data_IF_739336460871
#
_entry.id   IF_739336460871
#
_cell.length_a   1.000
_cell.length_b   1.000
_cell.length_c   1.000
_cell.angle_alpha   90.00
_cell.angle_beta   90.00
_cell.angle_gamma   90.00
#
_symmetry.space_group_name_H-M   'P 1'
#
loop_
_entity.id
_entity.type
_entity.pdbx_description
1 polymer ?
#
# COMPACT_ATOMS: atom_id res chain seq x y z
N UNK A 1 -23.42 -15.07 -61.41
CA UNK A 1 -24.02 -15.39 -60.14
C UNK A 1 -23.45 -15.45 -58.81
N UNK A 2 -23.38 -15.04 -57.68
CA UNK A 2 -22.87 -14.44 -56.78
C UNK A 2 -21.51 -14.65 -56.63
N UNK A 3 -21.49 -13.07 -56.33
CA UNK A 3 -19.80 -12.67 -55.94
C UNK A 3 -20.33 -13.36 -54.47
N UNK A 4 -18.86 -13.39 -53.56
CA UNK A 4 -19.48 -13.27 -51.93
C UNK A 4 -18.06 -13.39 -51.42
N UNK A 5 -17.99 -11.75 -51.18
CA UNK A 5 -16.93 -11.65 -50.22
C UNK A 5 -16.96 -12.49 -49.11
N UNK A 6 -16.19 -12.71 -48.06
CA UNK A 6 -15.96 -13.00 -46.69
C UNK A 6 -14.78 -12.09 -46.12
N UNK A 7 -15.36 -11.51 -45.39
CA UNK A 7 -14.25 -10.54 -44.47
C UNK A 7 -13.84 -11.15 -43.33
N UNK A 8 -12.39 -11.23 -43.74
CA UNK A 8 -11.43 -11.95 -42.51
C UNK A 8 -11.64 -10.37 -41.40
N UNK A 9 -12.38 -11.12 -40.07
CA UNK A 9 -12.67 -10.58 -39.03
C UNK A 9 -11.18 -10.44 -37.49
N UNK A 10 -10.23 -10.04 -38.02
CA UNK A 10 -9.17 -10.43 -37.00
C UNK A 10 -9.70 -9.38 -35.81
N UNK A 11 -10.73 -9.75 -35.17
CA UNK A 11 -10.96 -8.95 -33.35
C UNK A 11 -8.90 -9.05 -33.30
N UNK A 12 -8.43 -8.08 -33.49
CA UNK A 12 -7.49 -7.11 -32.41
C UNK A 12 -8.52 -6.60 -31.36
N UNK A 13 -8.56 -7.75 -30.40
CA UNK A 13 -8.59 -6.99 -28.80
C UNK A 13 -7.56 -6.43 -28.35
N UNK A 14 -7.44 -5.11 -28.90
CA UNK A 14 -6.57 -4.08 -27.46
C UNK A 14 -6.53 -4.81 -25.99
N UNK A 15 -5.99 -5.41 -25.57
CA UNK A 15 -5.89 -5.20 -24.32
C UNK A 15 -5.20 -3.89 -23.84
N UNK A 16 -5.99 -2.92 -23.21
CA UNK A 16 -5.76 -2.03 -22.55
C UNK A 16 -5.38 -2.58 -21.84
N UNK A 17 -4.10 -2.78 -21.07
CA UNK A 17 -3.29 -3.06 -20.05
C UNK A 17 -3.13 -1.85 -19.54
N UNK A 18 -4.41 -1.70 -18.05
CA UNK A 18 -4.53 -0.86 -17.63
C UNK A 18 -3.14 -0.58 -16.94
N UNK A 19 -2.39 0.28 -16.84
CA UNK A 19 -1.36 0.46 -16.36
C UNK A 19 -2.00 0.54 -14.56
N UNK A 20 -1.64 -0.18 -13.75
CA UNK A 20 -1.97 -0.70 -12.66
C UNK A 20 -1.08 1.06 -11.66
N UNK A 21 -2.15 1.16 -11.00
CA UNK A 21 -1.36 2.61 -10.44
C UNK A 21 -0.06 2.48 -9.58
N UNK A 22 0.77 3.46 -9.63
CA UNK A 22 1.76 2.95 -8.93
C UNK A 22 1.95 4.26 -7.83
N UNK A 23 2.36 3.98 -6.40
CA UNK A 23 2.75 4.59 -5.20
C UNK A 23 4.42 5.76 -5.61
N UNK A 24 4.45 6.60 -5.44
CA UNK A 24 5.52 7.30 -5.67
C UNK A 24 5.94 7.65 -4.57
N UNK A 25 5.48 8.61 -3.72
CA UNK A 25 5.77 9.17 -2.37
C UNK A 25 4.46 8.97 -1.33
N UNK A 26 4.32 9.56 -0.15
CA UNK A 26 3.86 9.50 0.86
C UNK A 26 4.23 10.43 1.91
N UNK A 27 3.63 11.67 2.09
CA UNK A 27 3.67 12.88 3.40
C UNK A 27 2.92 13.15 4.04
N UNK A 28 3.05 13.80 4.89
CA UNK A 28 2.33 14.27 6.11
C UNK A 28 1.63 15.57 5.70
N UNK A 29 0.09 15.77 5.45
CA UNK A 29 -0.69 16.54 5.03
C UNK A 29 0.24 17.99 6.33
N UNK A 30 0.15 17.80 7.41
CA UNK A 30 0.41 18.78 8.12
C UNK A 30 1.76 18.64 9.49
N UNK A 31 3.08 19.84 9.11
CA UNK A 31 3.78 19.81 9.38
C UNK A 31 4.40 18.70 11.34
N UNK A 32 3.21 19.01 11.87
CA UNK A 32 2.98 18.79 13.32
C UNK A 32 1.98 17.57 13.37
N UNK A 33 1.25 16.76 12.37
CA UNK A 33 0.48 15.78 12.63
C UNK A 33 0.90 14.33 11.91
N UNK A 34 1.00 13.49 12.57
CA UNK A 34 1.04 12.35 11.74
C UNK A 34 -0.19 11.59 11.46
N UNK A 35 -1.03 12.27 11.95
CA UNK A 35 -2.60 11.80 11.28
C UNK A 35 -3.60 11.97 10.61
N UNK A 36 -2.76 12.62 9.35
CA UNK A 36 -3.64 12.64 7.91
C UNK A 36 -2.25 12.96 6.71
N UNK A 37 -2.23 12.27 6.14
CA UNK A 37 -1.23 11.76 4.90
C UNK A 37 -1.89 12.14 3.24
N UNK A 38 -0.64 12.61 2.33
CA UNK A 38 -1.01 12.66 1.05
C UNK A 38 -0.40 11.86 0.21
N UNK A 39 -0.88 10.75 -0.61
CA UNK A 39 -0.26 10.11 -1.45
C UNK A 39 -0.44 10.43 -2.70
N UNK A 40 1.09 9.97 -3.30
CA UNK A 40 1.47 10.52 -4.78
C UNK A 40 1.29 9.25 -5.33
N UNK A 41 0.72 9.54 -7.09
CA UNK A 41 1.08 8.17 -7.84
C UNK A 41 1.38 9.11 -8.99
N UNK A 42 1.60 7.52 -9.83
CA UNK A 42 2.68 7.62 -10.71
C UNK A 42 1.91 8.73 -12.16
N UNK A 43 -0.08 8.71 -11.94
CA UNK A 43 -0.60 9.97 -12.14
C UNK A 43 -0.90 10.97 -11.86
N UNK A 44 -0.14 11.95 -12.15
CA UNK A 44 -0.57 13.25 -11.11
C UNK A 44 -1.00 13.62 -11.56
N UNK A 45 -2.90 13.35 -11.68
CA UNK A 45 -4.24 13.96 -11.60
C UNK A 45 -4.46 12.96 -10.42
N UNK A 46 -4.29 11.74 -10.41
CA UNK A 46 -4.63 11.39 -9.13
C UNK A 46 -4.01 11.42 -7.53
N UNK A 47 -3.79 12.13 -6.51
CA UNK A 47 -3.85 12.42 -4.94
C UNK A 47 -4.61 11.50 -4.48
N UNK A 48 -4.74 11.02 -3.27
CA UNK A 48 -4.56 10.30 -2.26
C UNK A 48 -4.42 10.77 -1.03
N UNK A 49 -5.37 10.15 -0.57
CA UNK A 49 -5.53 10.53 0.87
C UNK A 49 -5.26 9.09 1.91
N UNK A 50 -4.82 9.20 3.33
CA UNK A 50 -4.62 8.37 4.12
C UNK A 50 -4.96 9.16 5.46
N UNK A 51 -5.58 8.59 6.39
CA UNK A 51 -5.86 9.54 7.46
C UNK A 51 -6.47 8.93 8.74
N UNK A 52 -6.30 9.47 10.15
CA UNK A 52 -7.24 8.19 10.83
C UNK A 52 -8.71 8.71 10.50
N UNK A 53 -9.15 7.73 10.90
CA UNK A 53 -10.77 7.63 10.76
C UNK A 53 -11.67 8.68 11.88
N UNK A 54 -11.10 9.10 13.02
CA UNK A 54 -11.21 9.78 13.81
C UNK A 54 -10.43 10.46 14.72
N UNK A 55 -9.77 11.84 13.68
CA UNK A 55 -8.38 12.16 14.10
C UNK A 55 -8.58 13.10 15.39
N UNK A 56 -9.80 13.46 15.89
CA UNK A 56 -10.09 14.39 17.07
C UNK A 56 -10.16 13.03 18.62
N UNK A 57 -10.36 11.93 18.46
CA UNK A 57 -10.09 10.93 19.27
C UNK A 57 -8.90 10.43 19.49
N UNK A 58 -7.89 10.71 18.51
CA UNK A 58 -6.52 10.41 18.65
C UNK A 58 -6.26 8.48 19.11
N UNK A 59 -7.41 8.12 17.82
CA UNK A 59 -8.06 6.67 18.01
C UNK A 59 -7.12 6.12 16.51
N UNK A 60 -5.54 5.89 16.88
CA UNK A 60 -4.96 4.99 16.06
C UNK A 60 -4.79 3.82 15.67
N UNK A 61 -6.20 3.34 15.92
CA UNK A 61 -6.02 1.81 15.49
C UNK A 61 -7.13 1.48 14.30
N UNK A 62 -7.63 3.00 13.80
CA UNK A 62 -8.46 2.93 12.51
C UNK A 62 -8.59 4.26 11.57
N UNK A 63 -7.81 3.59 10.59
CA UNK A 63 -7.47 4.23 9.35
C UNK A 63 -8.38 4.12 8.35
N UNK A 64 -8.84 5.20 7.19
CA UNK A 64 -9.53 5.55 6.24
C UNK A 64 -8.63 6.07 4.97
N UNK A 65 -8.30 5.41 3.93
CA UNK A 65 -7.89 5.50 2.93
C UNK A 65 -8.92 6.32 1.62
N UNK A 66 -7.98 7.04 0.14
CA UNK A 66 -8.54 7.31 -0.88
C UNK A 66 -7.74 7.35 -1.80
N UNK A 67 -7.68 6.69 -2.97
CA UNK A 67 -6.82 7.04 -4.05
C UNK A 67 -8.10 6.96 -5.11
N UNK A 68 -7.79 8.24 -6.08
CA UNK A 68 -8.75 8.23 -7.24
C UNK A 68 -10.18 7.78 -6.88
N UNK A 69 -10.51 6.41 -7.65
CA UNK A 69 -11.92 5.54 -7.13
C UNK A 69 -12.27 4.76 -5.96
N UNK A 70 -10.07 4.63 -5.57
CA UNK A 70 -10.83 3.12 -4.34
C UNK A 70 -10.79 3.90 -3.14
N UNK A 71 -11.23 3.39 -2.54
CA UNK A 71 -11.46 3.45 -1.31
C UNK A 71 -11.93 2.50 -0.09
N UNK A 72 -11.05 2.39 0.96
CA UNK A 72 -11.49 1.50 1.87
C UNK A 72 -10.16 2.20 3.50
N UNK A 73 -10.47 0.71 4.15
CA UNK A 73 -9.45 1.22 5.76
C UNK A 73 -8.76 0.14 5.92
N UNK A 74 -7.61 0.50 7.14
CA UNK A 74 -6.96 -0.19 8.01
C UNK A 74 -7.39 -0.35 9.34
N UNK A 75 -7.37 -1.18 10.01
CA UNK A 75 -8.05 -1.09 11.07
C UNK A 75 -7.43 -2.40 11.84
N UNK A 76 -7.00 -2.14 13.45
CA UNK A 76 -6.17 -3.11 13.92
C UNK A 76 -7.02 -4.38 14.50
N UNK A 77 -6.83 -5.60 13.99
CA UNK A 77 -7.80 -6.75 14.27
C UNK A 77 -8.31 -7.00 16.09
N UNK A 78 -7.24 -6.26 16.49
CA UNK A 78 -7.44 -6.71 18.00
C UNK A 78 -6.45 -4.89 18.58
N UNK A 79 -7.22 -4.14 19.36
CA UNK A 79 -7.31 -2.61 19.30
C UNK A 79 -5.80 -2.98 20.72
N UNK A 80 -5.30 -3.67 21.14
CA UNK A 80 -4.02 -4.20 22.34
C UNK A 80 -3.27 -4.67 21.70
N UNK A 81 -3.29 -5.14 20.76
CA UNK A 81 -2.18 -5.78 19.68
C UNK A 81 -1.94 -5.27 18.48
N UNK A 82 -1.04 -4.42 18.28
CA UNK A 82 -0.68 -3.36 17.19
C UNK A 82 0.05 -4.36 16.24
N UNK A 83 0.13 -5.26 16.57
CA UNK A 83 1.02 -6.90 15.59
C UNK A 83 0.20 -7.49 14.94
N UNK A 84 -1.42 -6.90 14.66
CA UNK A 84 -2.27 -7.61 13.96
C UNK A 84 -3.08 -6.65 13.35
N UNK A 85 -3.39 -6.36 12.06
CA UNK A 85 -3.90 -5.45 11.58
C UNK A 85 -4.40 -6.17 9.76
N UNK A 86 -5.97 -5.82 9.56
CA UNK A 86 -6.52 -5.67 8.52
C UNK A 86 -6.44 -4.73 7.59
N UNK A 87 -6.67 -4.89 6.22
CA UNK A 87 -7.49 -4.06 5.03
C UNK A 87 -8.55 -4.60 4.75
N UNK A 88 -9.34 -3.67 4.45
CA UNK A 88 -10.33 -3.59 3.45
C UNK A 88 -10.41 -2.57 2.42
N UNK A 89 -11.05 -3.01 1.42
CA UNK A 89 -11.07 -2.54 -0.09
C UNK A 89 -12.41 -3.30 -0.94
N UNK A 90 -13.48 -2.60 -1.64
CA UNK A 90 -14.46 -3.15 -2.27
C UNK A 90 -14.19 -4.75 -2.10
N UNK A 91 -13.91 -5.81 -2.69
CA UNK A 91 -13.42 -7.52 -2.20
C UNK A 91 -12.51 -7.61 -1.94
N UNK A 92 -11.51 -6.79 -1.71
CA UNK A 92 -10.38 -7.49 -1.32
C UNK A 92 -10.25 -7.40 -0.11
N UNK A 93 -9.89 -8.37 1.02
CA UNK A 93 -9.44 -8.12 2.87
C UNK A 93 -8.35 -8.81 2.42
N UNK A 94 -7.16 -8.03 3.52
CA UNK A 94 -5.74 -8.65 3.65
C UNK A 94 -5.79 -8.77 5.11
N UNK A 95 -4.13 -9.39 5.53
CA UNK A 95 -4.43 -9.65 6.94
C UNK A 95 -3.07 -9.12 7.40
N UNK A 96 -2.28 -8.75 7.85
CA UNK A 96 -0.92 -8.57 8.29
C UNK A 96 -0.68 -8.70 9.93
N UNK A 97 0.55 -9.81 10.06
CA UNK A 97 0.65 -9.93 11.48
C UNK A 97 2.39 -9.62 11.38
N UNK A 98 2.75 -9.18 12.75
CA UNK A 98 4.28 -9.67 12.93
C UNK A 98 4.47 -11.17 12.25
N UNK A 99 5.68 -10.44 11.83
CA UNK A 99 6.25 -12.39 11.68
C UNK A 99 7.03 -13.17 12.34
N UNK A 100 6.72 -12.43 13.99
CA UNK A 100 7.90 -12.94 15.07
C UNK A 100 6.94 -12.00 16.53
N UNK A 101 6.45 -12.75 17.13
CA UNK A 101 5.78 -11.72 17.78
C UNK A 101 6.78 -10.83 18.59
N UNK A 102 6.57 -10.08 18.35
CA UNK A 102 6.87 -8.50 19.12
C UNK A 102 8.22 -7.48 18.60
N UNK A 103 7.89 -8.51 16.92
CA UNK A 103 9.22 -7.97 16.18
C UNK A 103 8.56 -6.86 14.88
N UNK A 104 8.30 -5.52 15.60
CA UNK A 104 8.07 -4.54 14.76
C UNK A 104 8.29 -4.98 12.75
N UNK A 105 9.83 -5.17 12.65
CA UNK A 105 10.91 -4.54 11.36
C UNK A 105 10.07 -5.91 10.60
N UNK A 106 9.27 -7.07 10.53
CA UNK A 106 8.84 -8.12 9.26
C UNK A 106 7.64 -8.21 9.86
N UNK A 107 7.30 -8.19 8.56
CA UNK A 107 5.49 -8.53 8.59
C UNK A 107 5.10 -9.65 7.24
N UNK A 108 4.13 -10.34 8.14
CA UNK A 108 3.66 -11.27 7.08
C UNK A 108 1.98 -10.62 6.40
N UNK A 109 2.03 -10.34 5.33
CA UNK A 109 1.07 -9.76 4.77
C UNK A 109 0.49 -11.43 3.67
N UNK A 110 -0.93 -10.83 3.82
CA UNK A 110 -1.40 -12.04 2.91
C UNK A 110 -3.20 -11.50 2.55
N UNK A 111 -3.12 -12.08 1.31
CA UNK A 111 -4.89 -12.01 1.27
C UNK A 111 -5.03 -13.38 0.75
N UNK A 112 -6.44 -14.08 0.28
CA UNK A 112 -6.83 -15.62 0.24
C UNK A 112 -5.91 -16.74 -0.33
N UNK A 113 -4.90 -15.53 -1.08
CA UNK A 113 -4.33 -16.93 -2.63
C UNK A 113 -2.82 -16.16 -2.77
N UNK A 114 -2.43 -15.58 -1.82
CA UNK A 114 -0.50 -14.46 -2.22
C UNK A 114 -0.34 -14.47 -0.09
N UNK A 115 0.64 -14.81 -0.84
CA UNK A 115 1.24 -14.15 1.09
C UNK A 115 2.37 -12.96 0.58
N UNK A 116 2.71 -12.34 1.32
CA UNK A 116 3.99 -11.35 1.06
C UNK A 116 4.73 -11.16 2.15
N UNK A 117 6.19 -11.30 2.00
CA UNK A 117 7.11 -10.40 3.84
C UNK A 117 7.44 -9.02 2.94
N UNK A 118 6.98 -8.17 4.00
CA UNK A 118 7.45 -6.93 4.16
C UNK A 118 8.41 -6.91 5.63
N UNK A 119 9.82 -6.17 5.20
CA UNK A 119 10.52 -5.56 6.22
C UNK A 119 11.31 -4.73 5.83
N UNK A 120 11.82 -4.27 6.75
CA UNK A 120 13.16 -3.33 7.37
C UNK A 120 14.38 -3.94 6.26
N UNK A 121 14.76 -3.02 5.32
CA UNK A 121 15.82 -3.54 4.85
C UNK A 121 17.21 -3.93 5.31
N UNK A 122 17.31 -3.21 6.67
CA UNK A 122 18.29 -3.70 7.73
C UNK A 122 18.06 -3.59 8.91
N UNK A 123 18.38 -4.62 9.59
CA UNK A 123 17.93 -4.42 11.27
C UNK A 123 17.75 -3.20 11.77
N UNK A 124 16.86 -3.03 12.57
CA UNK A 124 16.83 -1.76 13.88
C UNK A 124 16.40 -0.59 12.88
N UNK A 125 16.44 -0.37 11.95
CA UNK A 125 15.78 0.39 10.79
C UNK A 125 14.34 0.78 10.36
N UNK A 126 13.83 1.95 10.78
CA UNK A 126 12.72 1.56 10.57
C UNK A 126 12.42 2.43 9.35
N UNK A 127 13.39 3.13 8.89
CA UNK A 127 13.14 4.52 7.56
C UNK A 127 13.32 3.89 6.36
N UNK A 128 14.09 2.35 5.87
CA UNK A 128 13.71 1.79 4.48
C UNK A 128 13.44 0.31 4.83
N UNK A 129 12.33 0.15 4.36
CA UNK A 129 11.53 -0.82 3.51
C UNK A 129 11.74 -1.92 2.68
N UNK A 130 11.53 -2.95 2.39
CA UNK A 130 11.19 -4.14 1.03
C UNK A 130 10.62 -4.96 1.06
N UNK A 131 9.93 -4.93 0.33
CA UNK A 131 9.15 -6.17 0.03
C UNK A 131 10.45 -7.92 -0.26
N UNK A 132 10.15 -8.12 0.47
CA UNK A 132 11.27 -9.80 0.29
C UNK A 132 10.53 -10.91 0.27
N UNK A 133 9.73 -10.88 -1.34
CA UNK A 133 9.26 -11.91 -1.25
C UNK A 133 9.60 -12.96 -2.30
N UNK A 134 9.21 -14.51 -1.34
CA UNK A 134 9.98 -15.88 -2.53
C UNK A 134 9.24 -16.07 -4.01
N UNK A 135 7.83 -15.46 -4.24
CA UNK A 135 7.02 -15.98 -5.43
C UNK A 135 7.30 -14.96 -6.19
N UNK A 136 8.13 -13.92 -6.51
CA UNK A 136 8.56 -12.54 -7.20
C UNK A 136 7.32 -12.13 -7.83
N UNK A 137 6.81 -10.93 -7.19
CA UNK A 137 5.66 -10.47 -7.75
C UNK A 137 6.35 -8.97 -7.51
N UNK A 138 7.76 -8.58 -7.84
CA UNK A 138 8.56 -7.72 -8.50
C UNK A 138 9.24 -7.14 -7.19
N UNK A 139 8.75 -5.66 -6.94
CA UNK A 139 9.95 -5.15 -5.84
C UNK A 139 8.64 -3.97 -5.33
N UNK A 140 8.60 -4.08 -4.44
CA UNK A 140 8.21 -2.80 -3.45
C UNK A 140 9.66 -1.76 -2.51
N UNK A 141 9.61 -0.83 -2.36
CA UNK A 141 10.85 0.08 -1.69
C UNK A 141 10.03 1.07 -1.07
N UNK A 142 9.48 1.34 0.21
CA UNK A 142 9.36 2.69 1.01
C UNK A 142 10.87 3.18 1.75
N UNK A 143 10.95 4.05 1.50
CA UNK A 143 12.25 4.56 2.56
C UNK A 143 11.94 6.30 2.58
N UNK A 144 12.59 6.89 3.66
CA UNK A 144 12.58 8.68 4.42
C UNK A 144 13.24 9.30 3.42
N UNK A 145 12.38 10.40 2.48
CA UNK A 145 13.25 11.04 1.95
C UNK A 145 14.20 11.91 2.34
N UNK A 146 14.33 12.08 3.91
CA UNK A 146 14.97 12.87 4.36
C UNK A 146 15.47 12.12 5.90
N UNK A 147 16.87 11.77 5.70
CA UNK A 147 17.60 10.84 6.81
C UNK A 147 16.93 11.27 8.26
N UNK A 148 16.05 10.55 9.01
CA UNK A 148 15.70 10.63 10.40
C UNK A 148 14.49 11.45 10.31
N UNK A 149 13.78 11.86 9.24
CA UNK A 149 12.46 12.66 8.68
C UNK A 149 11.17 11.95 8.78
N UNK A 150 10.64 11.25 9.53
CA UNK A 150 9.20 10.28 9.07
C UNK A 150 8.47 11.00 8.53
N UNK A 151 8.53 12.26 8.05
CA UNK A 151 7.15 12.43 7.73
C UNK A 151 7.35 12.61 5.85
N UNK A 152 7.94 12.43 5.74
CA UNK A 152 8.38 12.42 4.03
C UNK A 152 9.13 11.43 3.37
N UNK A 153 8.37 10.38 2.61
CA UNK A 153 8.56 9.20 2.37
C UNK A 153 8.84 8.74 0.63
N UNK A 154 9.69 8.69 0.63
CA UNK A 154 9.25 7.79 -1.20
C UNK A 154 9.31 6.25 -1.40
N UNK A 155 8.51 5.92 -2.76
CA UNK A 155 7.76 4.61 -3.02
C UNK A 155 8.21 4.39 -4.17
N UNK A 156 9.08 3.27 -4.15
CA UNK A 156 9.52 2.83 -5.48
C UNK A 156 8.70 1.61 -5.72
N UNK A 157 7.59 1.87 -6.54
CA UNK A 157 6.79 0.58 -6.59
C UNK A 157 7.21 0.35 -7.90
N UNK A 158 7.63 -1.18 -7.82
CA UNK A 158 8.17 -2.01 -9.43
C UNK A 158 7.17 -3.40 -9.32
N UNK A 159 5.93 -3.25 -8.09
CA UNK A 159 5.39 -4.60 -8.10
C UNK A 159 4.13 -4.94 -9.43
N UNK A 160 3.97 -6.05 -9.46
CA UNK A 160 3.47 -6.26 -10.68
C UNK A 160 1.38 -5.71 -10.42
N UNK A 161 1.43 -5.01 -11.89
CA UNK A 161 0.37 -4.03 -12.08
C UNK A 161 -1.13 -5.13 -11.97
N UNK A 162 -0.91 -6.03 -11.69
CA UNK A 162 -2.28 -7.13 -10.86
C UNK A 162 -2.20 -7.31 -9.36
N UNK A 163 -0.93 -6.38 -8.84
CA UNK A 163 -1.10 -6.21 -7.33
C UNK A 163 -2.15 -5.48 -7.04
N UNK A 164 -3.64 -5.63 -6.17
CA UNK A 164 -4.35 -4.34 -6.23
C UNK A 164 -3.43 -3.67 -5.06
N UNK A 165 -3.89 -2.00 -5.28
CA UNK A 165 -3.74 -0.46 -4.77
C UNK A 165 -3.88 -0.86 -3.44
N UNK A 166 -4.89 -1.47 -2.70
CA UNK A 166 -4.56 -1.79 -1.39
C UNK A 166 -3.61 -2.24 -0.98
N UNK A 167 -3.40 -3.36 -1.39
CA UNK A 167 -1.81 -4.36 -1.00
C UNK A 167 -1.13 -3.87 -0.77
N UNK A 168 -0.27 -2.89 -1.79
CA UNK A 168 0.75 -1.96 -2.06
C UNK A 168 0.13 -0.62 -0.78
N UNK A 169 -0.66 -0.24 -0.14
CA UNK A 169 -0.47 1.70 0.22
C UNK A 169 -0.58 0.37 1.83
N UNK A 170 -1.34 -0.67 1.95
CA UNK A 170 -1.02 -1.08 3.37
C UNK A 170 0.20 -1.79 3.74
N UNK A 171 1.16 -2.09 2.32
CA UNK A 171 2.62 -2.52 3.25
C UNK A 171 3.30 -1.13 3.71
N UNK A 172 2.75 0.11 2.83
CA UNK A 172 3.19 1.44 2.74
C UNK A 172 2.82 1.89 4.67
N UNK A 173 1.84 1.55 4.44
CA UNK A 173 1.02 1.92 5.89
C UNK A 173 1.82 1.17 7.09
N UNK A 174 1.88 -0.15 6.83
CA UNK A 174 2.92 -0.55 8.10
C UNK A 174 4.10 -0.19 8.58
N UNK A 175 5.06 0.35 7.54
CA UNK A 175 6.09 0.82 7.40
C UNK A 175 6.26 2.31 7.78
N UNK A 176 5.00 3.15 8.00
CA UNK A 176 5.51 4.23 8.53
C UNK A 176 4.53 4.32 9.61
N UNK A 177 3.64 3.50 9.63
CA UNK A 177 3.16 3.54 11.18
C UNK A 177 3.69 3.29 12.06
N UNK A 178 5.03 2.61 12.10
CA UNK A 178 5.71 1.91 13.03
C UNK A 178 6.99 2.71 13.04
N UNK A 179 7.58 3.90 11.83
CA UNK A 179 8.48 4.60 11.70
C UNK A 179 7.78 6.50 12.94
N UNK A 180 6.67 6.45 12.70
CA UNK A 180 5.86 7.39 13.01
C UNK A 180 5.76 7.83 14.79
N UNK A 181 6.63 8.62 15.09
CA UNK A 181 6.40 9.05 16.73
C UNK A 181 4.57 9.37 16.68
N UNK A 182 3.70 8.82 18.18
CA UNK A 182 2.62 9.04 18.59
C UNK A 182 3.00 10.13 19.31
N UNK A 183 2.20 11.29 19.15
CA UNK A 183 2.01 12.54 19.82
C UNK A 183 0.81 12.29 20.68
#
# INVERSE_FOLDING_TARGET
MKVTFVVLLVLVGSAIAGFGQQLQSIHTRWDDSYAEWVVYTSDESVEGTLSLRWPMQGDWTKWDFRIGEEAGSFEMHYVEDPGFWEARSGNTLLTARWFWPGDITRWKIQDDYRLWIFQTRWNHMTEDWVLNDPLDFGSLQLYTEYEGDPRDWIIDDQMDPQIPLVTKLFMVFLGIYHATPRL
#
